data_IF_012701964320
#
_entry.id   IF_012701964320
#
_cell.length_a   1.000
_cell.length_b   1.000
_cell.length_c   1.000
_cell.angle_alpha   90.00
_cell.angle_beta   90.00
_cell.angle_gamma   90.00
#
_symmetry.space_group_name_H-M   'P 1'
#
loop_
_entity.id
_entity.type
_entity.pdbx_description
1 polymer ?
#
# COMPACT_ATOMS: atom_id res chain seq x y z
N UNK A 1 0.41 21.80 14.78
CA UNK A 1 -0.16 20.27 15.75
C UNK A 1 0.57 20.35 16.84
N UNK A 2 -0.16 21.01 18.14
CA UNK A 2 0.35 20.56 19.52
C UNK A 2 0.14 19.24 19.26
N UNK A 3 0.79 18.28 19.39
CA UNK A 3 0.18 16.96 19.62
C UNK A 3 1.53 16.63 20.76
N UNK A 4 1.04 15.37 21.80
CA UNK A 4 2.03 14.99 22.59
C UNK A 4 2.47 13.79 22.28
N UNK A 5 2.43 13.54 20.83
CA UNK A 5 2.97 12.39 20.03
C UNK A 5 4.40 12.15 20.19
N UNK A 6 5.14 11.28 20.13
CA UNK A 6 6.54 11.22 20.41
C UNK A 6 7.18 11.43 18.92
N UNK A 7 6.48 11.09 17.93
CA UNK A 7 6.89 11.23 16.94
C UNK A 7 5.99 11.46 15.59
N UNK A 8 6.40 11.51 14.63
CA UNK A 8 5.10 11.65 13.34
C UNK A 8 5.43 10.38 11.99
N UNK A 9 4.69 9.84 11.49
CA UNK A 9 5.00 9.31 10.54
C UNK A 9 4.66 9.54 9.25
N UNK A 10 5.48 9.76 8.20
CA UNK A 10 5.46 10.61 6.88
C UNK A 10 5.09 8.96 5.88
N UNK A 11 4.14 9.56 5.35
CA UNK A 11 3.44 8.80 4.24
C UNK A 11 3.77 9.17 2.71
N UNK A 12 4.06 9.05 2.00
CA UNK A 12 4.03 10.05 0.52
C UNK A 12 2.48 9.78 -0.18
N UNK A 13 1.68 10.59 -0.49
CA UNK A 13 0.65 10.22 -1.54
C UNK A 13 0.98 9.54 -2.90
N UNK A 14 1.84 10.01 -3.46
CA UNK A 14 2.16 9.39 -4.66
C UNK A 14 2.73 7.82 -4.79
N UNK A 15 2.65 7.23 -3.40
CA UNK A 15 2.57 5.96 -3.31
C UNK A 15 2.06 4.96 -2.93
N UNK A 16 0.57 4.76 -4.08
CA UNK A 16 -0.52 3.88 -3.91
C UNK A 16 -0.86 2.47 -3.47
N UNK A 17 0.81 1.84 -3.47
CA UNK A 17 0.72 0.27 -2.59
C UNK A 17 1.44 0.52 -1.95
N UNK A 18 1.55 1.32 -0.85
CA UNK A 18 2.07 1.67 0.55
C UNK A 18 0.96 0.75 1.51
N UNK A 19 1.30 0.23 2.35
CA UNK A 19 1.30 -0.95 3.34
C UNK A 19 1.08 -0.23 4.64
N UNK A 20 0.15 -0.69 5.60
CA UNK A 20 0.51 -0.38 6.99
C UNK A 20 1.48 -1.29 7.72
N UNK A 21 1.95 -1.90 7.10
CA UNK A 21 2.68 -2.78 7.94
C UNK A 21 4.72 -2.27 7.68
N UNK A 22 4.61 -1.31 6.39
CA UNK A 22 5.93 -0.63 6.67
C UNK A 22 6.03 0.71 7.51
N UNK A 23 4.48 1.12 7.70
CA UNK A 23 4.88 2.09 9.14
C UNK A 23 5.00 1.21 10.55
N UNK A 24 4.40 -0.26 10.42
CA UNK A 24 4.60 -0.65 12.34
C UNK A 24 6.21 -1.02 12.40
N UNK A 25 6.40 -1.51 11.03
CA UNK A 25 7.87 -1.55 11.02
C UNK A 25 8.78 -0.28 11.29
N UNK A 26 8.62 0.99 10.80
CA UNK A 26 9.19 1.91 11.46
C UNK A 26 9.09 2.04 12.83
N UNK A 27 8.00 1.95 13.07
CA UNK A 27 7.59 2.30 14.85
C UNK A 27 8.24 1.00 15.68
N UNK A 28 8.17 -0.14 14.99
CA UNK A 28 8.74 -1.23 15.98
C UNK A 28 10.29 -1.32 16.11
N UNK A 29 11.01 -0.73 15.33
CA UNK A 29 12.58 -0.85 15.07
C UNK A 29 12.80 0.67 15.40
N UNK A 30 12.01 1.56 15.64
CA UNK A 30 12.56 2.86 16.41
C UNK A 30 12.74 2.54 17.95
N UNK A 31 13.95 3.70 18.07
CA UNK A 31 14.41 3.81 19.77
C UNK A 31 14.73 5.15 20.14
N UNK A 32 14.39 5.53 21.36
CA UNK A 32 15.40 7.32 21.57
C UNK A 32 16.28 7.17 21.31
N UNK A 33 17.41 6.65 20.59
CA UNK A 33 19.12 6.51 19.86
C UNK A 33 19.26 7.52 18.33
N UNK A 34 17.60 7.39 17.91
CA UNK A 34 17.31 7.52 16.46
C UNK A 34 16.47 8.51 16.84
N UNK A 35 16.75 9.86 16.04
CA UNK A 35 15.84 10.84 15.34
C UNK A 35 15.11 10.29 14.25
N UNK A 36 15.12 9.95 13.41
CA UNK A 36 14.22 9.08 12.41
C UNK A 36 14.30 7.89 12.37
N UNK A 37 13.79 7.47 11.54
CA UNK A 37 13.83 5.69 10.93
C UNK A 37 13.09 5.87 9.67
N UNK A 38 13.83 5.42 8.13
CA UNK A 38 13.29 5.29 7.17
C UNK A 38 13.84 4.44 6.21
N UNK A 39 13.03 4.22 4.98
CA UNK A 39 13.18 2.81 4.29
C UNK A 39 14.35 3.27 3.29
N UNK A 40 15.32 2.17 2.91
CA UNK A 40 15.94 2.38 1.42
C UNK A 40 15.21 1.19 0.87
N UNK A 41 15.07 1.29 -0.76
CA UNK A 41 15.19 0.16 -1.38
C UNK A 41 16.10 -0.40 -1.68
N UNK A 42 16.39 -1.65 -2.20
CA UNK A 42 17.12 -2.50 -3.03
C UNK A 42 17.81 -2.23 -3.54
N UNK A 43 17.70 -1.33 -4.82
CA UNK A 43 18.15 0.01 -5.53
C UNK A 43 19.19 0.75 -5.06
N UNK A 44 19.01 0.50 -3.42
CA UNK A 44 20.21 1.92 -2.67
C UNK A 44 18.96 3.32 -2.99
N UNK A 45 18.02 3.13 -3.30
CA UNK A 45 17.48 4.57 -3.05
C UNK A 45 16.67 4.63 -1.55
N UNK A 46 17.13 5.71 -0.91
CA UNK A 46 16.64 6.47 0.20
C UNK A 46 15.34 7.17 -0.17
N UNK A 47 13.98 6.85 0.88
CA UNK A 47 13.09 6.98 0.64
C UNK A 47 12.49 8.06 2.11
N UNK A 48 12.74 9.23 2.18
CA UNK A 48 12.85 9.99 3.27
C UNK A 48 11.52 10.80 3.56
N UNK A 49 10.26 10.89 2.71
CA UNK A 49 9.04 11.27 2.93
C UNK A 49 8.33 9.56 3.11
N UNK A 50 8.97 8.55 3.63
CA UNK A 50 8.25 7.39 3.67
C UNK A 50 9.19 6.93 4.78
N UNK A 51 8.93 7.34 6.65
CA UNK A 51 9.91 7.43 7.42
C UNK A 51 8.88 8.18 8.90
N UNK A 52 9.59 7.31 10.02
CA UNK A 52 8.88 8.07 11.06
C UNK A 52 10.18 9.25 11.29
N UNK A 53 9.32 9.91 12.40
CA UNK A 53 10.41 11.15 12.74
C UNK A 53 9.94 11.52 14.10
N UNK A 54 11.36 11.42 15.25
CA UNK A 54 10.66 11.76 15.98
C UNK A 54 10.58 13.70 16.32
N UNK A 55 10.31 13.66 17.94
CA UNK A 55 10.42 15.37 18.12
C UNK A 55 11.53 15.55 18.32
N UNK A 56 12.44 15.18 18.29
CA UNK A 56 14.06 15.35 18.35
C UNK A 56 14.62 16.17 16.93
N UNK A 57 14.53 15.54 15.82
CA UNK A 57 14.34 16.34 14.68
C UNK A 57 14.40 17.41 14.99
N UNK A 58 12.98 18.51 15.31
CA UNK A 58 12.98 19.92 15.56
C UNK A 58 13.52 20.96 15.52
N UNK A 59 14.72 20.74 16.15
CA UNK A 59 16.28 21.21 16.18
C UNK A 59 16.67 21.01 14.77
N UNK A 60 17.01 20.43 14.22
CA UNK A 60 17.81 20.53 13.46
C UNK A 60 17.24 20.88 12.07
N UNK A 61 15.09 20.63 12.12
CA UNK A 61 14.81 21.47 10.84
C UNK A 61 14.59 22.44 10.87
N UNK A 62 14.49 22.97 12.28
CA UNK A 62 14.48 24.41 12.49
C UNK A 62 15.51 25.25 11.85
N UNK A 63 17.13 24.68 12.06
CA UNK A 63 18.27 25.46 11.34
C UNK A 63 18.60 25.04 9.54
N UNK A 64 17.93 24.13 9.65
CA UNK A 64 17.56 23.66 8.32
C UNK A 64 16.97 24.89 7.14
N UNK A 65 15.70 25.10 7.75
CA UNK A 65 14.38 26.25 7.31
C UNK A 65 15.19 27.91 7.58
N UNK A 66 15.81 27.80 8.90
CA UNK A 66 16.08 29.31 9.29
C UNK A 66 17.60 29.80 8.20
N UNK A 67 18.12 28.42 7.50
CA UNK A 67 19.42 28.35 6.26
C UNK A 67 18.89 28.59 5.23
N UNK A 68 17.48 28.41 5.24
CA UNK A 68 16.98 28.41 3.66
C UNK A 68 17.65 26.93 3.34
N UNK A 69 17.59 26.25 3.51
CA UNK A 69 18.08 25.03 3.38
C UNK A 69 16.68 23.80 3.27
N UNK A 70 15.91 23.44 2.49
CA UNK A 70 14.88 22.38 2.56
C UNK A 70 15.58 21.28 1.45
N UNK A 71 16.36 21.00 1.58
CA UNK A 71 16.76 19.01 1.00
C UNK A 71 16.56 18.90 1.99
N UNK A 72 16.00 17.40 1.35
CA UNK A 72 15.58 16.75 2.65
C UNK A 72 16.99 15.48 3.26
N UNK A 73 17.58 15.30 2.52
CA UNK A 73 19.21 14.76 2.44
C UNK A 73 20.58 15.57 3.10
N UNK A 74 19.97 17.01 3.24
CA UNK A 74 20.91 17.54 4.13
C UNK A 74 20.31 17.65 5.70
N UNK A 75 18.60 17.46 5.59
CA UNK A 75 18.49 17.45 6.93
C UNK A 75 18.69 16.50 7.80
N UNK A 76 18.69 15.31 6.49
CA UNK A 76 18.76 13.40 7.04
C UNK A 76 20.38 13.46 7.63
N UNK A 77 21.28 14.42 7.29
CA UNK A 77 22.72 14.21 7.08
C UNK A 77 22.88 15.15 8.96
N UNK A 78 22.16 15.80 9.31
CA UNK A 78 22.05 16.70 10.46
C UNK A 78 21.45 15.66 11.94
N UNK A 79 20.90 14.64 11.43
CA UNK A 79 20.04 13.89 12.80
C UNK A 79 20.47 12.55 12.57
N UNK A 80 20.36 11.29 14.13
CA UNK A 80 20.84 9.98 13.95
C UNK A 80 19.65 10.06 13.59
N UNK A 81 19.99 8.61 12.21
CA UNK A 81 18.66 8.19 11.52
C UNK A 81 19.17 6.63 11.24
N UNK A 82 18.08 5.70 11.45
CA UNK A 82 18.30 4.34 11.29
C UNK A 82 17.69 4.06 9.54
N UNK A 83 18.13 3.64 9.00
CA UNK A 83 17.77 3.04 7.73
C UNK A 83 17.43 1.16 7.55
N UNK A 84 16.17 1.40 7.57
CA UNK A 84 15.92 0.12 6.95
C UNK A 84 15.64 -0.64 5.84
N UNK A 85 16.36 -1.69 5.66
CA UNK A 85 16.73 -2.20 4.05
C UNK A 85 15.41 -2.74 3.32
N UNK A 86 14.65 -2.51 2.57
CA UNK A 86 13.74 -3.46 2.00
C UNK A 86 14.41 -5.17 2.13
N UNK A 87 14.92 -5.21 1.33
CA UNK A 87 15.84 -6.79 1.60
C UNK A 87 16.16 -7.21 2.55
N UNK A 88 16.54 -6.90 3.57
CA UNK A 88 16.69 -7.39 4.78
C UNK A 88 15.48 -7.36 5.61
N UNK A 89 14.14 -6.90 5.81
CA UNK A 89 12.85 -6.96 6.11
C UNK A 89 12.25 -7.64 4.97
N UNK A 90 12.74 -7.94 4.15
CA UNK A 90 11.73 -9.21 3.54
C UNK A 90 10.15 -8.44 2.51
N UNK A 91 10.36 -6.82 2.87
CA UNK A 91 9.62 -6.22 1.87
C UNK A 91 9.35 -6.20 0.04
N UNK A 92 8.51 -5.92 -0.45
CA UNK A 92 8.58 -5.91 -1.46
C UNK A 92 8.92 -4.86 -2.52
N UNK A 93 9.66 -3.99 -2.93
CA UNK A 93 10.12 -2.99 -3.76
C UNK A 93 9.15 -2.24 -3.98
N UNK A 94 7.75 -2.68 -4.64
CA UNK A 94 6.96 -2.28 -5.52
C UNK A 94 6.00 -1.74 -4.93
N UNK A 95 6.07 -1.53 -3.29
CA UNK A 95 5.18 -0.81 -2.13
C UNK A 95 5.90 0.84 -2.50
N UNK A 96 7.06 0.80 -2.29
CA UNK A 96 7.95 2.10 -3.21
C UNK A 96 7.14 2.60 -4.40
N UNK A 97 6.68 2.04 -5.08
CA UNK A 97 6.70 2.40 -6.40
C UNK A 97 5.51 4.12 -6.19
N UNK A 98 6.77 4.98 -7.02
CA UNK A 98 5.93 6.77 -7.35
C UNK A 98 5.38 6.48 -8.33
N UNK A 99 4.15 7.13 -8.15
CA UNK A 99 3.27 7.45 -9.01
C UNK A 99 3.12 8.69 -10.04
N UNK A 100 3.86 9.55 -10.77
CA UNK A 100 4.15 11.22 -11.15
C UNK A 100 3.67 10.79 -12.42
N UNK A 101 3.72 9.95 -12.86
CA UNK A 101 3.33 10.50 -14.52
C UNK A 101 2.44 9.19 -15.32
N UNK A 102 1.76 9.34 -16.68
CA UNK A 102 1.13 8.03 -17.29
C UNK A 102 2.13 6.93 -17.35
N UNK A 103 3.58 6.75 -17.52
CA UNK A 103 4.07 5.75 -17.66
C UNK A 103 3.97 5.06 -16.23
N UNK A 104 4.55 5.65 -15.44
CA UNK A 104 4.43 4.74 -13.58
C UNK A 104 2.70 4.55 -13.82
N UNK A 105 1.90 5.05 -13.77
CA UNK A 105 0.83 4.18 -14.01
C UNK A 105 0.39 3.33 -14.34
N UNK A 106 0.93 3.22 -16.07
CA UNK A 106 0.51 2.08 -16.88
C UNK A 106 2.17 0.83 -16.56
N UNK A 107 2.52 1.25 -15.58
CA UNK A 107 3.49 0.08 -14.46
C UNK A 107 2.78 -0.55 -13.21
N UNK A 108 1.75 0.58 -12.73
CA UNK A 108 0.97 0.24 -11.54
C UNK A 108 0.03 -0.49 -12.20
N UNK A 109 -1.21 -0.20 -12.93
CA UNK A 109 -1.83 -1.38 -12.99
C UNK A 109 -1.27 -2.74 -14.24
N UNK A 110 -0.37 -2.73 -14.38
CA UNK A 110 0.48 -4.03 -14.69
C UNK A 110 0.53 -4.74 -13.08
N UNK A 111 0.82 -4.12 -12.53
CA UNK A 111 1.04 -4.76 -10.80
C UNK A 111 -0.22 -4.89 -9.83
N UNK A 112 -1.16 -4.15 -10.36
CA UNK A 112 -2.57 -4.41 -9.56
C UNK A 112 -3.22 -5.37 -9.95
N UNK A 113 -4.03 -6.20 -9.06
CA UNK A 113 -4.85 -7.30 -9.64
C UNK A 113 -5.78 -6.84 -11.05
N UNK A 114 -5.42 -7.66 -12.17
CA UNK A 114 -6.62 -8.00 -13.30
C UNK A 114 -7.86 -7.61 -12.69
N UNK A 115 -8.50 -6.75 -13.38
CA UNK A 115 -10.04 -6.87 -13.42
C UNK A 115 -10.52 -7.32 -14.92
N UNK A 116 -11.68 -8.32 -14.57
CA UNK A 116 -12.41 -8.69 -15.79
C UNK A 116 -13.83 -8.23 -15.50
N UNK A 117 -14.19 -7.56 -16.73
CA UNK A 117 -16.06 -7.21 -16.26
C UNK A 117 -16.33 -8.44 -17.47
N UNK A 118 -17.52 -8.68 -16.67
CA UNK A 118 -18.62 -10.11 -17.03
C UNK A 118 -19.75 -8.83 -17.54
N UNK A 119 -20.18 -8.48 -19.08
CA UNK A 119 -21.47 -7.91 -18.96
C UNK A 119 -22.81 -8.39 -20.22
N UNK A 120 -23.50 -8.19 -19.51
CA UNK A 120 -24.67 -8.82 -20.75
C UNK A 120 -26.36 -8.61 -19.97
N UNK A 121 -27.40 -9.18 -20.90
CA UNK A 121 -28.60 -8.88 -20.44
C UNK A 121 -28.90 -9.69 -19.26
N UNK A 122 -30.22 -10.28 -18.73
CA UNK A 122 -30.72 -10.68 -18.01
C UNK A 122 -30.59 -12.19 -18.47
N UNK A 123 -30.71 -13.39 -17.21
CA UNK A 123 -30.53 -14.58 -18.13
C UNK A 123 -29.55 -15.16 -18.78
N UNK A 124 -28.70 -14.63 -19.21
CA UNK A 124 -27.82 -14.85 -20.47
C UNK A 124 -25.99 -15.60 -20.00
N UNK A 125 -26.46 -16.67 -18.66
CA UNK A 125 -25.51 -17.34 -17.98
C UNK A 125 -24.14 -16.84 -17.63
N UNK A 126 -24.56 -15.44 -16.94
CA UNK A 126 -23.01 -14.56 -16.49
C UNK A 126 -22.88 -15.06 -14.90
N UNK A 127 -23.65 -15.58 -14.35
CA UNK A 127 -23.27 -16.22 -12.87
C UNK A 127 -22.73 -17.59 -13.19
N UNK A 128 -23.27 -18.56 -14.31
CA UNK A 128 -22.80 -19.60 -14.46
C UNK A 128 -21.00 -19.49 -14.85
N UNK A 129 -21.24 -18.56 -15.82
CA UNK A 129 -19.79 -18.38 -16.34
C UNK A 129 -18.75 -17.82 -15.34
N UNK A 130 -18.81 -17.15 -14.37
CA UNK A 130 -18.43 -16.68 -13.38
C UNK A 130 -17.90 -17.65 -12.21
N UNK A 131 -18.92 -18.58 -11.93
CA UNK A 131 -18.88 -19.86 -10.90
C UNK A 131 -17.60 -20.59 -11.46
N UNK A 132 -18.04 -20.85 -12.41
CA UNK A 132 -16.64 -22.03 -13.58
C UNK A 132 -15.46 -21.28 -13.49
N UNK A 133 -15.48 -20.02 -13.55
CA UNK A 133 -14.64 -19.09 -13.62
C UNK A 133 -13.75 -18.87 -12.39
N UNK A 134 -14.12 -18.89 -11.39
CA UNK A 134 -13.99 -18.87 -10.04
C UNK A 134 -12.99 -20.04 -9.34
N UNK A 135 -14.13 -21.19 -9.55
CA UNK A 135 -13.80 -22.27 -9.43
C UNK A 135 -12.18 -22.85 -10.03
N UNK A 136 -12.17 -22.57 -11.67
CA UNK A 136 -10.47 -22.53 -12.30
C UNK A 136 -9.66 -21.76 -11.50
N UNK A 137 -9.93 -20.46 -11.21
CA UNK A 137 -9.02 -19.81 -10.34
C UNK A 137 -8.56 -20.21 -9.61
N UNK A 138 -9.63 -20.58 -8.12
CA UNK A 138 -8.83 -21.15 -7.17
C UNK A 138 -8.18 -23.05 -7.03
N UNK A 139 -8.70 -23.41 -7.97
CA UNK A 139 -7.71 -24.64 -8.59
C UNK A 139 -6.71 -24.39 -8.79
N UNK A 140 -5.95 -23.48 -9.14
CA UNK A 140 -4.50 -22.99 -9.75
C UNK A 140 -4.04 -21.75 -8.56
N UNK A 141 -4.64 -21.98 -7.33
CA UNK A 141 -4.18 -21.16 -6.40
C UNK A 141 -4.16 -19.74 -6.79
N UNK A 142 -5.52 -19.09 -7.84
CA UNK A 142 -5.24 -17.72 -7.74
C UNK A 142 -6.44 -17.42 -7.18
N UNK A 143 -6.63 -16.55 -5.99
CA UNK A 143 -7.30 -16.08 -5.18
C UNK A 143 -8.18 -14.65 -5.89
N UNK A 144 -9.44 -15.26 -6.24
CA UNK A 144 -10.08 -14.14 -7.09
C UNK A 144 -11.27 -13.41 -6.02
N UNK A 145 -11.69 -12.13 -6.42
CA UNK A 145 -12.99 -11.62 -5.73
C UNK A 145 -14.27 -11.49 -6.75
N UNK A 146 -15.38 -11.17 -6.52
CA UNK A 146 -16.29 -11.18 -7.39
C UNK A 146 -17.20 -9.73 -6.59
N UNK A 147 -17.18 -8.73 -7.61
CA UNK A 147 -17.77 -7.48 -6.89
C UNK A 147 -19.10 -7.51 -8.44
N UNK A 148 -20.22 -8.09 -7.96
CA UNK A 148 -21.51 -7.62 -8.21
C UNK A 148 -22.29 -6.52 -8.35
N UNK A 149 -22.52 -5.83 -9.07
CA UNK A 149 -23.55 -4.79 -9.36
C UNK A 149 -24.95 -5.05 -9.73
N UNK A 150 -25.62 -4.75 -8.70
CA UNK A 150 -27.10 -5.22 -8.46
C UNK A 150 -28.16 -4.02 -8.44
N UNK A 151 -29.15 -3.58 -9.49
CA UNK A 151 -29.77 -2.40 -8.98
C UNK A 151 -31.06 -2.28 -7.94
N UNK A 152 -30.70 -3.30 -7.52
CA UNK A 152 -32.32 -3.52 -6.33
C UNK A 152 -31.65 -4.14 -5.00
N UNK A 153 -32.96 -4.07 -4.10
CA UNK A 153 -32.10 -4.35 -2.57
C UNK A 153 -31.34 -5.82 -2.39
N UNK A 154 -30.60 -5.88 -1.87
CA UNK A 154 -30.14 -6.87 -2.14
C UNK A 154 -29.62 -7.39 -0.50
N UNK A 155 -29.59 -8.67 -0.40
CA UNK A 155 -28.92 -9.55 0.85
C UNK A 155 -27.88 -10.21 0.67
N UNK A 156 -26.75 -9.87 0.94
CA UNK A 156 -25.57 -10.69 0.96
C UNK A 156 -25.63 -12.12 1.39
N UNK A 157 -25.28 -13.09 0.78
CA UNK A 157 -24.85 -14.18 1.58
C UNK A 157 -25.85 -15.66 2.04
N UNK A 158 -27.22 -15.43 1.08
CA UNK A 158 -28.41 -16.05 1.85
C UNK A 158 -28.23 -17.16 0.91
N UNK A 159 -28.34 -18.60 1.26
CA UNK A 159 -28.43 -19.73 0.09
C UNK A 159 -29.45 -19.30 -0.94
N UNK A 160 -28.88 -19.88 -1.87
CA UNK A 160 -29.18 -19.35 -3.60
C UNK A 160 -29.19 -18.31 -4.14
N UNK A 161 -28.58 -16.90 -3.62
CA UNK A 161 -28.32 -15.96 -4.27
C UNK A 161 -26.50 -15.96 -5.04
N UNK A 162 -26.75 -14.95 -5.78
CA UNK A 162 -25.45 -15.28 -6.57
C UNK A 162 -23.82 -15.22 -5.71
N UNK A 163 -23.95 -14.10 -4.88
CA UNK A 163 -22.82 -13.93 -3.92
C UNK A 163 -22.92 -15.41 -2.94
N UNK A 164 -23.63 -16.24 -2.40
CA UNK A 164 -23.53 -17.33 -1.52
C UNK A 164 -22.71 -18.66 -3.03
N UNK A 165 -23.51 -18.59 -4.08
CA UNK A 165 -22.82 -19.13 -5.08
C UNK A 165 -21.60 -19.22 -5.61
N UNK A 166 -21.16 -17.70 -5.55
CA UNK A 166 -19.64 -17.20 -6.05
C UNK A 166 -18.77 -18.24 -4.52
N UNK A 167 -19.38 -17.60 -3.70
CA UNK A 167 -18.27 -17.85 -2.19
C UNK A 167 -18.10 -19.59 -2.59
N UNK A 168 -18.85 -20.12 -2.61
CA UNK A 168 -19.13 -21.70 -2.38
C UNK A 168 -18.31 -21.88 -3.77
N UNK A 169 -17.79 -21.29 -5.33
CA UNK A 169 -17.07 -21.75 -5.77
C UNK A 169 -15.89 -21.49 -6.08
N UNK A 170 -15.56 -20.44 -4.69
CA UNK A 170 -14.29 -20.14 -3.91
C UNK A 170 -14.02 -19.10 -4.59
N UNK A 171 -14.35 -18.14 -4.29
CA UNK A 171 -14.45 -16.48 -4.36
C UNK A 171 -14.15 -15.97 -3.05
N UNK A 172 -13.12 -15.31 -3.14
CA UNK A 172 -12.18 -14.72 -1.48
C UNK A 172 -12.97 -13.50 -0.79
#
# INVERSE_FOLDING_TARGET
>A
LETDAAGLLFVPCDMPLIRAEMGRRLMERWTPEYDAVIWKTRDGRIQPLCGFYSRTCLTALDGCIGEGNYRMMEFLSRISCLVLETGREHLPDRWFLNVNDRDAYGRLERTVCPVLAVSGSKNTGKTTLLERLVSLLASRGIRAAVIKHDGHEFEADVPGTDSFRMKQAGAY
#
